data_IF_853752561558
#
_entry.id   IF_853752561558
#
_cell.length_a   1.000
_cell.length_b   1.000
_cell.length_c   1.000
_cell.angle_alpha   90.00
_cell.angle_beta   90.00
_cell.angle_gamma   90.00
#
_symmetry.space_group_name_H-M   'P 1'
#
loop_
_entity.id
_entity.type
_entity.pdbx_description
1 polymer ?
#
# COMPACT_ATOMS: atom_id res chain seq x y z
N UNK A 1 31.72 -41.64 19.67
CA UNK A 1 29.93 -41.34 19.24
C UNK A 1 30.33 -40.21 17.98
N UNK A 2 30.73 -41.13 17.18
CA UNK A 2 30.48 -40.75 15.51
C UNK A 2 29.27 -40.76 14.77
N UNK A 3 28.05 -40.14 15.33
CA UNK A 3 27.23 -40.49 13.95
C UNK A 3 27.02 -39.17 13.17
N UNK A 4 27.42 -39.44 12.15
CA UNK A 4 27.19 -38.15 11.09
C UNK A 4 25.67 -38.88 10.49
N UNK A 5 24.84 -38.40 10.09
CA UNK A 5 23.73 -38.53 9.04
C UNK A 5 23.80 -38.87 7.44
N UNK A 6 22.56 -39.75 7.26
CA UNK A 6 23.25 -40.46 6.28
C UNK A 6 23.02 -39.67 4.86
N UNK A 7 23.53 -40.05 3.27
CA UNK A 7 23.43 -39.44 2.31
C UNK A 7 22.48 -39.55 1.62
N UNK A 8 21.49 -38.53 1.43
CA UNK A 8 20.51 -38.60 0.64
C UNK A 8 20.59 -38.55 -0.91
N UNK A 9 21.00 -39.27 -1.43
CA UNK A 9 21.00 -39.24 -3.19
C UNK A 9 19.96 -40.26 -3.86
N UNK A 10 18.69 -40.56 -3.59
CA UNK A 10 17.92 -41.07 -4.63
C UNK A 10 16.23 -40.33 -4.48
N UNK A 11 15.92 -39.75 -4.93
CA UNK A 11 15.19 -39.13 -6.04
C UNK A 11 15.20 -37.58 -6.68
N UNK A 12 15.50 -38.25 -7.72
CA UNK A 12 15.01 -36.83 -9.20
C UNK A 12 14.77 -37.97 -10.25
N UNK A 13 13.86 -38.71 -10.69
CA UNK A 13 13.85 -38.92 -11.69
C UNK A 13 12.35 -38.01 -12.16
N UNK A 14 13.09 -37.74 -13.37
CA UNK A 14 12.26 -36.14 -13.62
C UNK A 14 11.13 -36.29 -14.82
N UNK A 15 10.25 -36.21 -14.84
CA UNK A 15 9.06 -36.18 -15.40
C UNK A 15 8.79 -35.37 -16.50
N UNK A 16 9.27 -34.91 -17.72
CA UNK A 16 9.30 -33.26 -18.36
C UNK A 16 8.11 -33.68 -18.79
N UNK A 17 6.58 -32.80 -18.77
CA UNK A 17 6.00 -32.09 -19.73
C UNK A 17 6.02 -31.25 -20.47
N UNK A 18 6.06 -31.34 -21.53
CA UNK A 18 6.36 -30.61 -22.69
C UNK A 18 4.73 -29.64 -22.93
N UNK A 19 4.67 -27.91 -22.37
CA UNK A 19 3.36 -27.55 -22.66
C UNK A 19 3.97 -26.40 -23.49
N UNK A 20 3.67 -26.25 -25.15
CA UNK A 20 3.70 -25.34 -26.42
C UNK A 20 2.69 -24.35 -25.99
N UNK A 21 3.15 -22.95 -26.14
CA UNK A 21 2.57 -22.05 -26.47
C UNK A 21 1.70 -21.14 -27.22
N UNK A 22 0.50 -21.18 -27.40
CA UNK A 22 -0.21 -20.60 -28.19
C UNK A 22 -0.52 -19.38 -27.97
N UNK A 23 -0.06 -18.78 -29.48
CA UNK A 23 -0.34 -17.21 -29.77
C UNK A 23 -1.61 -16.59 -30.15
N UNK A 24 -2.20 -15.58 -30.05
CA UNK A 24 -2.99 -15.25 -30.84
C UNK A 24 -3.62 -13.76 -30.08
N UNK A 25 -4.44 -12.95 -30.87
CA UNK A 25 -3.72 -11.50 -31.46
C UNK A 25 -3.93 -10.16 -31.19
N UNK A 26 -3.00 -9.17 -31.64
CA UNK A 26 -3.41 -7.72 -31.83
C UNK A 26 -4.73 -7.38 -32.26
N UNK A 27 -4.83 -6.28 -31.05
CA UNK A 27 -6.41 -5.51 -32.12
C UNK A 27 -6.34 -4.43 -32.07
N UNK A 28 -5.94 -3.54 -32.72
CA UNK A 28 -5.99 -2.23 -33.43
C UNK A 28 -7.42 -1.46 -33.62
N UNK A 29 -7.63 -0.47 -32.67
CA UNK A 29 -8.53 0.94 -32.94
C UNK A 29 -8.85 1.96 -32.41
N UNK A 30 -8.88 3.05 -32.45
CA UNK A 30 -8.87 4.18 -33.65
C UNK A 30 -9.12 5.25 -32.56
N UNK A 31 -8.89 6.26 -33.35
CA UNK A 31 -9.27 7.86 -33.03
C UNK A 31 -10.20 8.12 -33.14
N UNK A 32 -10.66 9.14 -32.22
CA UNK A 32 -11.47 10.12 -32.84
C UNK A 32 -11.09 11.56 -31.98
N UNK A 33 -11.88 12.28 -32.42
CA UNK A 33 -11.40 13.95 -32.07
C UNK A 33 -12.84 14.31 -30.65
N UNK A 34 -12.19 15.40 -29.97
CA UNK A 34 -13.58 15.73 -29.87
C UNK A 34 -13.25 16.96 -28.96
N UNK A 35 -12.96 17.99 -29.75
CA UNK A 35 -12.56 19.86 -29.27
C UNK A 35 -14.54 19.94 -27.81
N UNK A 36 -13.51 20.44 -26.98
CA UNK A 36 -14.54 20.76 -26.46
C UNK A 36 -14.39 22.21 -25.74
N UNK A 37 -15.26 23.31 -25.92
CA UNK A 37 -15.67 24.34 -26.21
C UNK A 37 -15.60 25.15 -24.67
N UNK A 38 -14.90 25.82 -24.28
CA UNK A 38 -14.99 26.53 -22.65
C UNK A 38 -15.91 28.09 -22.97
N UNK A 39 -16.84 27.90 -21.81
CA UNK A 39 -17.01 29.47 -21.49
C UNK A 39 -16.86 29.72 -19.91
N UNK A 40 -15.94 31.18 -20.28
CA UNK A 40 -15.51 32.30 -18.62
C UNK A 40 -17.20 31.97 -18.07
N UNK A 41 -17.31 32.10 -16.74
CA UNK A 41 -17.31 33.39 -16.13
C UNK A 41 -17.58 33.53 -14.66
N UNK A 42 -16.97 34.05 -13.41
CA UNK A 42 -16.14 34.66 -12.56
C UNK A 42 -17.68 34.63 -11.76
N UNK A 43 -18.19 34.24 -10.95
CA UNK A 43 -18.75 34.86 -9.55
C UNK A 43 -19.05 34.34 -8.02
N UNK A 44 -18.19 34.87 -7.53
CA UNK A 44 -18.02 34.77 -6.19
C UNK A 44 -19.11 35.07 -5.47
N UNK A 45 -20.26 33.96 -4.26
CA UNK A 45 -21.22 34.23 -2.98
C UNK A 45 -20.75 33.97 -2.17
N UNK A 46 -20.56 35.39 -1.10
CA UNK A 46 -20.42 35.41 0.54
C UNK A 46 -21.08 34.17 0.98
N UNK A 47 -20.95 33.60 2.45
CA UNK A 47 -21.89 32.59 3.01
C UNK A 47 -23.04 33.02 4.18
N UNK A 48 -23.86 32.56 4.15
CA UNK A 48 -24.70 32.70 5.15
C UNK A 48 -24.59 31.44 5.74
N UNK A 49 -24.55 31.44 7.17
CA UNK A 49 -24.02 29.60 7.91
C UNK A 49 -26.09 30.10 8.69
N UNK A 50 -26.63 29.78 7.85
CA UNK A 50 -28.16 29.08 8.27
C UNK A 50 -28.64 27.31 8.23
N UNK A 51 -28.15 27.02 9.80
CA UNK A 51 -28.55 25.66 9.83
C UNK A 51 -30.20 25.42 10.50
N UNK A 52 -30.90 24.92 9.22
CA UNK A 52 -32.73 24.43 9.80
C UNK A 52 -32.88 23.12 8.81
N UNK A 53 -33.58 22.69 9.40
CA UNK A 53 -34.00 20.71 9.53
C UNK A 53 -34.99 20.17 8.41
N UNK A 54 -34.60 18.87 7.73
CA UNK A 54 -35.63 17.88 7.47
C UNK A 54 -36.57 18.13 6.09
N UNK A 55 -35.90 18.01 4.88
CA UNK A 55 -37.10 16.69 4.13
C UNK A 55 -36.44 15.88 3.53
N UNK A 56 -37.37 14.63 3.08
CA UNK A 56 -36.54 13.07 3.16
C UNK A 56 -36.77 12.76 1.92
N UNK A 57 -37.43 13.74 0.85
CA UNK A 57 -37.43 13.51 -0.71
C UNK A 57 -35.86 13.99 -1.43
N UNK A 58 -35.07 14.53 -0.23
CA UNK A 58 -33.55 15.60 -0.55
C UNK A 58 -32.43 14.57 -0.41
N UNK A 59 -32.67 13.28 0.09
CA UNK A 59 -31.49 12.09 0.34
C UNK A 59 -30.03 12.51 -0.43
N UNK A 60 -30.39 12.38 -1.72
CA UNK A 60 -29.36 12.20 -3.17
C UNK A 60 -29.03 13.41 -3.46
N UNK A 61 -29.51 14.46 -3.09
CA UNK A 61 -28.75 16.23 -3.20
C UNK A 61 -27.90 16.06 -1.78
N UNK A 62 -28.47 15.37 -0.79
CA UNK A 62 -27.57 16.12 0.62
C UNK A 62 -26.43 14.79 0.40
N UNK A 63 -26.53 13.73 0.35
CA UNK A 63 -25.48 12.56 -0.50
C UNK A 63 -24.04 12.82 -1.18
N UNK A 64 -24.71 13.90 -2.38
CA UNK A 64 -23.62 14.01 -3.55
C UNK A 64 -22.97 15.26 -2.61
N UNK A 65 -23.30 15.93 -1.96
CA UNK A 65 -22.61 17.50 -1.31
C UNK A 65 -21.86 17.04 -0.18
N UNK A 66 -22.44 16.19 0.54
CA UNK A 66 -21.62 15.26 1.56
C UNK A 66 -20.39 14.71 1.33
N UNK A 67 -20.85 13.85 0.27
CA UNK A 67 -19.27 13.37 -0.58
C UNK A 67 -18.27 14.20 -1.10
N UNK A 68 -18.94 15.62 -1.84
CA UNK A 68 -17.68 16.99 -2.28
C UNK A 68 -16.86 17.11 -1.14
N UNK A 69 -17.93 17.67 -0.14
CA UNK A 69 -17.46 18.16 1.37
C UNK A 69 -16.06 17.36 1.45
N UNK A 70 -16.64 16.16 1.74
CA UNK A 70 -15.72 15.34 2.37
C UNK A 70 -14.41 15.22 1.38
N UNK A 71 -14.56 14.80 0.47
CA UNK A 71 -13.12 14.82 -0.64
C UNK A 71 -12.90 16.16 -1.05
N UNK A 72 -13.69 17.18 -0.43
CA UNK A 72 -12.55 18.51 -0.56
C UNK A 72 -11.85 18.32 0.85
N UNK A 73 -12.22 18.13 2.14
CA UNK A 73 -11.72 18.39 3.70
C UNK A 73 -10.53 17.45 3.13
N UNK A 74 -10.75 16.11 2.53
CA UNK A 74 -9.38 15.24 2.50
C UNK A 74 -8.15 16.01 2.00
N UNK A 75 -9.01 16.44 0.85
CA UNK A 75 -7.78 16.71 -0.02
C UNK A 75 -6.89 18.21 0.79
N UNK A 76 -7.14 19.06 1.10
CA UNK A 76 -7.25 19.64 1.91
C UNK A 76 -6.33 19.84 2.72
N UNK A 77 -6.43 18.76 3.80
CA UNK A 77 -6.32 17.80 4.51
C UNK A 77 -4.25 17.01 3.87
N UNK A 78 -4.72 16.71 2.89
CA UNK A 78 -3.57 16.08 2.45
C UNK A 78 -2.90 16.98 1.70
N UNK A 79 -2.90 18.49 1.37
CA UNK A 79 -2.30 19.49 1.19
C UNK A 79 -1.66 19.89 2.32
N UNK A 80 -1.80 19.88 3.36
CA UNK A 80 -0.97 20.72 4.25
C UNK A 80 0.44 19.33 4.27
N UNK A 81 1.09 20.17 4.87
CA UNK A 81 2.95 19.78 4.82
C UNK A 81 3.10 19.00 6.47
N UNK A 82 2.12 19.36 6.60
CA UNK A 82 2.29 18.99 8.64
C UNK A 82 1.18 19.17 9.73
N UNK A 83 -0.14 18.58 9.13
CA UNK A 83 -1.07 18.55 9.82
C UNK A 83 -1.01 17.93 11.23
N UNK A 84 -1.33 18.59 12.76
CA UNK A 84 -1.44 17.88 14.05
C UNK A 84 -1.99 16.48 13.41
N UNK A 85 -1.90 15.64 14.78
CA UNK A 85 -2.44 14.30 14.89
C UNK A 85 -3.10 14.70 15.38
N UNK A 86 -4.00 15.23 16.51
CA UNK A 86 -5.35 15.83 16.82
C UNK A 86 -5.80 16.52 15.79
N UNK A 87 -5.64 17.43 14.68
CA UNK A 87 -6.42 18.09 13.88
C UNK A 87 -7.23 16.99 12.70
N UNK A 88 -6.06 16.21 12.20
CA UNK A 88 -6.28 15.13 11.18
C UNK A 88 -7.52 14.26 11.65
N UNK A 89 -7.17 13.59 12.73
CA UNK A 89 -8.52 12.58 13.26
C UNK A 89 -9.59 13.55 13.87
N UNK A 90 -9.41 14.55 14.10
CA UNK A 90 -10.88 15.55 14.17
C UNK A 90 -11.31 15.48 12.88
N UNK A 91 -10.83 15.86 12.39
CA UNK A 91 -11.51 15.62 10.70
C UNK A 91 -11.59 14.62 9.76
N UNK A 92 -10.99 13.54 10.09
CA UNK A 92 -11.58 12.58 9.91
C UNK A 92 -12.93 11.16 10.97
N UNK A 93 -12.75 12.11 11.67
CA UNK A 93 -14.11 11.58 12.90
C UNK A 93 -15.27 12.53 11.91
N UNK A 94 -15.03 13.60 11.83
CA UNK A 94 -16.49 14.66 11.39
C UNK A 94 -16.52 13.94 10.28
N UNK A 95 -15.97 13.23 9.16
CA UNK A 95 -16.58 13.28 8.10
C UNK A 95 -16.77 11.89 7.61
N UNK A 96 -16.37 11.09 9.07
CA UNK A 96 -16.75 9.54 8.89
C UNK A 96 -18.32 9.75 9.37
N UNK A 97 -18.93 10.59 10.56
CA UNK A 97 -20.07 10.58 11.07
C UNK A 97 -21.15 11.46 10.15
N UNK A 98 -20.48 12.09 9.41
CA UNK A 98 -21.20 13.37 8.45
C UNK A 98 -21.43 12.10 7.13
N UNK A 99 -21.03 11.23 7.06
CA UNK A 99 -21.03 10.13 5.97
C UNK A 99 -21.94 9.52 6.54
N UNK A 100 -21.79 8.77 7.51
CA UNK A 100 -23.21 7.36 8.48
C UNK A 100 -24.43 8.52 8.54
N UNK A 101 -23.98 10.18 8.94
CA UNK A 101 -25.76 10.74 9.19
C UNK A 101 -26.63 10.79 7.57
N UNK A 102 -25.97 10.69 6.53
CA UNK A 102 -26.07 10.37 5.15
C UNK A 102 -26.22 9.50 4.57
N UNK A 103 -25.70 8.20 5.08
CA UNK A 103 -25.81 6.69 4.44
C UNK A 103 -24.74 6.36 3.79
N UNK A 104 -24.16 7.25 3.97
CA UNK A 104 -22.28 6.92 2.99
C UNK A 104 -21.33 6.03 3.61
N UNK A 105 -21.00 5.39 3.04
CA UNK A 105 -19.73 4.52 3.51
C UNK A 105 -18.72 5.42 3.41
N UNK A 106 -18.15 5.57 4.70
CA UNK A 106 -16.65 6.39 4.56
C UNK A 106 -15.65 5.55 4.30
N UNK A 107 -15.61 4.08 4.98
CA UNK A 107 -14.78 3.63 4.25
C UNK A 107 -14.28 3.32 2.47
N UNK A 108 -15.78 3.07 1.89
CA UNK A 108 -15.99 3.03 0.28
C UNK A 108 -15.46 4.70 -0.14
N UNK A 109 -15.62 5.66 0.46
CA UNK A 109 -14.91 7.31 0.01
C UNK A 109 -13.48 7.15 0.24
N UNK A 110 -13.23 6.77 0.96
CA UNK A 110 -11.40 6.23 1.40
C UNK A 110 -10.76 5.80 -0.41
N UNK A 111 -11.36 4.68 -0.68
CA UNK A 111 -10.84 3.97 -1.27
C UNK A 111 -11.29 4.31 -2.89
N UNK A 112 -11.74 5.64 -3.24
CA UNK A 112 -12.16 6.08 -4.75
C UNK A 112 -11.02 7.10 -4.92
N UNK A 113 -10.69 6.92 -6.54
CA UNK A 113 -9.81 7.79 -6.98
C UNK A 113 -10.51 9.42 -7.19
N UNK A 114 -9.75 9.95 -6.33
CA UNK A 114 -10.30 11.20 -6.10
C UNK A 114 -9.30 12.87 -6.34
N UNK A 115 -7.85 12.08 -6.28
CA UNK A 115 -7.02 12.95 -6.29
C UNK A 115 -5.92 12.67 -7.35
N UNK A 116 -6.28 13.49 -8.70
CA UNK A 116 -5.26 13.14 -9.99
C UNK A 116 -5.54 12.10 -9.99
N UNK A 117 -6.31 11.16 -10.14
CA UNK A 117 -6.34 9.55 -10.33
C UNK A 117 -6.30 8.51 -9.56
N UNK A 118 -5.22 8.85 -8.72
CA UNK A 118 -5.20 8.14 -7.31
C UNK A 118 -5.67 8.33 -6.02
N UNK A 119 -5.86 7.60 -5.11
CA UNK A 119 -6.33 7.11 -4.01
C UNK A 119 -5.92 8.19 -2.68
N UNK A 120 -6.35 8.67 -1.89
CA UNK A 120 -5.75 9.55 -0.35
C UNK A 120 -4.55 8.97 0.07
N UNK A 121 -4.77 7.46 0.16
CA UNK A 121 -3.53 7.08 0.63
C UNK A 121 -2.01 7.12 -0.05
N UNK A 122 -2.10 6.93 -1.46
CA UNK A 122 -0.91 7.30 -2.29
C UNK A 122 -0.25 8.66 -1.74
N UNK A 123 -1.33 9.68 -1.96
CA UNK A 123 -0.96 11.39 -1.41
C UNK A 123 -0.66 11.30 -0.27
N UNK A 124 -0.89 10.46 0.69
CA UNK A 124 -0.53 10.39 2.27
C UNK A 124 0.70 10.40 2.40
N UNK A 125 1.26 8.79 1.41
CA UNK A 125 2.89 8.43 1.56
C UNK A 125 3.72 9.11 0.69
N UNK A 126 3.23 9.69 -0.19
CA UNK A 126 3.90 10.82 -1.08
C UNK A 126 4.72 12.22 -0.39
N UNK A 127 3.59 12.54 0.46
CA UNK A 127 3.57 13.68 1.18
C UNK A 127 4.02 13.61 2.94
N UNK A 128 4.31 12.24 3.13
CA UNK A 128 4.93 11.91 4.66
C UNK A 128 6.21 12.87 4.97
N UNK A 129 6.38 13.13 6.18
CA UNK A 129 7.87 13.58 6.18
C UNK A 129 8.57 13.06 6.36
N UNK A 130 10.25 13.17 5.30
CA UNK A 130 11.03 12.09 5.45
C UNK A 130 11.97 11.54 6.27
N UNK A 131 11.93 12.85 7.18
CA UNK A 131 12.71 12.77 8.61
C UNK A 131 12.93 13.40 9.69
N UNK A 132 12.99 13.10 10.65
CA UNK A 132 12.57 14.24 12.25
C UNK A 132 13.67 15.44 12.01
N UNK A 133 13.48 16.82 11.15
CA UNK A 133 13.68 17.99 11.00
C UNK A 133 14.29 18.21 12.67
N UNK A 134 15.65 17.40 13.45
CA UNK A 134 16.30 17.72 14.57
C UNK A 134 15.16 18.82 15.71
N UNK A 135 14.47 17.83 16.33
CA UNK A 135 13.08 18.16 17.22
C UNK A 135 14.03 18.27 18.64
N UNK A 136 13.50 19.87 18.64
CA UNK A 136 13.87 20.33 19.90
C UNK A 136 13.94 19.06 21.10
N UNK A 137 13.86 19.08 22.05
CA UNK A 137 13.91 17.73 23.09
C UNK A 137 12.81 17.73 24.03
N UNK A 138 11.61 18.58 23.73
CA UNK A 138 10.39 19.58 24.21
C UNK A 138 9.09 18.46 24.03
N UNK A 139 9.04 18.02 22.69
CA UNK A 139 8.01 16.90 22.12
C UNK A 139 8.45 15.66 21.40
N UNK A 140 7.49 14.84 22.33
CA UNK A 140 7.73 13.34 21.95
C UNK A 140 7.53 13.01 20.26
N UNK A 141 8.78 12.13 19.64
CA UNK A 141 8.58 12.00 18.03
C UNK A 141 7.11 11.30 18.24
N UNK A 142 6.16 11.55 17.35
CA UNK A 142 4.70 10.91 16.98
C UNK A 142 5.05 10.27 15.61
N UNK A 143 4.71 9.09 15.81
CA UNK A 143 4.56 8.19 14.61
C UNK A 143 4.32 8.60 13.46
N UNK A 144 5.74 8.78 12.27
CA UNK A 144 5.95 9.76 10.92
C UNK A 144 4.85 8.77 10.01
N UNK A 145 4.28 7.74 10.18
CA UNK A 145 3.55 6.89 9.64
C UNK A 145 2.27 6.69 10.16
N UNK A 146 2.06 7.91 11.32
CA UNK A 146 0.31 7.51 11.96
C UNK A 146 -0.74 7.90 11.09
N UNK A 147 -0.49 9.09 10.19
CA UNK A 147 -1.77 9.60 9.49
C UNK A 147 -1.87 8.47 8.27
N UNK A 148 -1.32 7.75 7.31
CA UNK A 148 -1.10 6.98 6.49
C UNK A 148 -1.74 5.34 7.35
N UNK A 149 -1.79 5.15 8.25
CA UNK A 149 -1.82 3.92 8.99
C UNK A 149 -3.10 4.45 9.31
N UNK A 150 -3.65 5.29 9.99
CA UNK A 150 -4.89 5.58 9.50
C UNK A 150 -6.12 5.85 8.98
N UNK A 151 -5.45 6.33 7.98
CA UNK A 151 -6.01 6.69 6.57
C UNK A 151 -6.76 4.78 6.31
N UNK A 152 -5.94 3.79 6.59
CA UNK A 152 -5.52 2.64 5.82
C UNK A 152 -6.52 1.95 7.10
N UNK A 153 -6.71 1.90 8.15
CA UNK A 153 -7.58 1.42 9.08
C UNK A 153 -8.98 2.21 8.84
N UNK A 154 -9.55 3.52 8.30
CA UNK A 154 -10.37 3.61 8.06
C UNK A 154 -10.80 3.49 6.79
N UNK A 155 -10.18 2.90 5.88
CA UNK A 155 -10.48 2.41 4.81
C UNK A 155 -10.82 0.93 4.77
N UNK A 156 -10.48 -0.16 5.70
CA UNK A 156 -10.92 -1.18 5.97
C UNK A 156 -12.35 -1.69 5.99
N UNK A 157 -12.72 -2.51 4.73
CA UNK A 157 -11.85 -3.75 4.21
C UNK A 157 -10.83 -3.05 3.07
N UNK A 158 -9.98 -3.39 2.97
CA UNK A 158 -9.04 -2.75 1.64
C UNK A 158 -9.06 -3.61 0.39
N UNK A 159 -9.71 -3.05 -0.42
CA UNK A 159 -9.68 -3.61 -2.11
C UNK A 159 -8.38 -3.27 -2.63
N UNK A 160 -8.16 -4.49 -3.96
CA UNK A 160 -7.18 -4.50 -4.35
C UNK A 160 -6.48 -3.28 -4.93
N UNK A 161 -7.44 -2.13 -5.68
CA UNK A 161 -7.02 -0.91 -5.70
C UNK A 161 -6.51 0.06 -4.80
N UNK A 162 -6.57 -0.18 -3.73
CA UNK A 162 -6.06 0.48 -1.85
C UNK A 162 -4.35 -0.08 -1.93
N UNK A 163 -4.65 -1.45 -2.44
CA UNK A 163 -3.15 -2.13 -1.78
C UNK A 163 -2.05 -1.77 -3.10
N UNK A 164 -2.10 -1.68 -4.58
CA UNK A 164 -2.13 -1.43 -5.50
C UNK A 164 -1.23 0.25 -5.27
N UNK A 165 -2.41 1.11 -5.03
CA UNK A 165 -1.98 2.07 -5.08
C UNK A 165 -1.10 2.49 -3.76
N UNK A 166 -1.08 2.14 -2.68
CA UNK A 166 -0.88 2.32 -1.50
C UNK A 166 1.34 1.66 -1.75
N UNK A 167 1.11 0.19 -2.14
CA UNK A 167 2.09 -0.09 -3.34
C UNK A 167 3.24 0.80 -4.58
N UNK A 168 2.47 1.34 -5.30
CA UNK A 168 2.98 2.37 -6.13
C UNK A 168 3.48 3.72 -5.18
N UNK A 169 3.08 4.09 -4.25
CA UNK A 169 2.86 5.24 -3.07
C UNK A 169 4.44 4.78 -2.82
N UNK A 170 4.89 3.50 -2.15
CA UNK A 170 5.79 2.78 -1.15
C UNK A 170 6.87 3.21 -2.46
N UNK A 171 6.49 2.44 -3.72
CA UNK A 171 8.16 2.24 -4.42
C UNK A 171 8.39 3.73 -4.88
N UNK A 172 7.21 5.04 -5.27
CA UNK A 172 7.33 6.21 -5.49
C UNK A 172 8.67 7.12 -4.91
N UNK A 173 8.35 6.50 -3.47
CA UNK A 173 9.26 6.98 -2.21
C UNK A 173 10.15 6.42 -2.17
N UNK A 174 10.11 5.19 -2.13
CA UNK A 174 11.69 4.17 -2.65
C UNK A 174 11.65 3.83 -0.60
N UNK A 175 10.47 4.04 -0.05
CA UNK A 175 10.48 3.24 1.51
C UNK A 175 10.44 1.68 1.62
N UNK A 176 11.27 1.50 1.78
CA UNK A 176 10.90 -0.37 2.24
C UNK A 176 10.34 -0.42 3.55
N UNK A 177 10.76 0.22 4.56
CA UNK A 177 10.50 0.35 6.15
C UNK A 177 9.09 0.49 6.08
N UNK A 178 8.37 1.46 5.81
CA UNK A 178 6.76 1.67 5.45
C UNK A 178 5.97 0.16 5.02
N UNK A 179 6.97 -0.05 3.43
CA UNK A 179 6.33 -1.07 3.08
C UNK A 179 6.31 -2.19 3.47
N UNK A 180 7.03 -2.35 4.54
CA UNK A 180 7.25 -3.82 5.33
C UNK A 180 6.18 -3.63 6.21
N UNK A 181 6.08 -2.62 7.21
CA UNK A 181 4.71 -2.00 8.03
C UNK A 181 3.94 -2.36 7.37
N UNK A 182 3.03 -2.07 6.37
CA UNK A 182 1.98 -2.40 5.76
C UNK A 182 1.37 -3.69 5.38
N UNK A 183 2.81 -4.34 5.22
CA UNK A 183 2.90 -5.64 4.70
C UNK A 183 2.44 -6.58 6.16
N UNK A 184 2.91 -6.15 7.70
CA UNK A 184 2.53 -6.63 8.49
C UNK A 184 1.16 -6.32 8.93
N UNK A 185 0.84 -5.16 8.98
CA UNK A 185 -0.22 -4.46 9.30
C UNK A 185 -1.84 -5.14 8.67
N UNK A 186 -1.73 -5.37 7.66
CA UNK A 186 -2.49 -5.32 6.47
C UNK A 186 -2.32 -6.34 5.72
N UNK A 187 -3.17 -7.67 5.87
CA UNK A 187 -3.68 -9.09 5.01
C UNK A 187 -3.62 -8.53 3.96
N UNK A 188 -4.43 -7.64 3.08
CA UNK A 188 -4.09 -7.54 1.78
C UNK A 188 -2.83 -6.41 0.83
N UNK A 189 -1.43 -6.39 1.78
CA UNK A 189 -0.58 -6.56 1.42
C UNK A 189 0.29 -7.13 1.71
N UNK A 190 0.03 -8.40 2.76
CA UNK A 190 1.29 -9.52 3.06
C UNK A 190 0.91 -10.46 1.48
N UNK A 191 1.79 -11.00 0.77
CA UNK A 191 1.96 -11.97 -0.01
C UNK A 191 2.10 -13.62 0.85
N UNK A 192 1.87 -13.38 2.23
CA UNK A 192 2.15 -14.43 2.34
C UNK A 192 1.14 -15.70 2.16
N UNK A 193 1.94 -17.00 1.81
CA UNK A 193 0.63 -18.14 1.11
C UNK A 193 -0.02 -18.48 2.67
N UNK A 194 -1.61 -18.65 2.30
CA UNK A 194 -2.15 -19.00 3.71
C UNK A 194 -1.73 -20.19 4.56
N UNK A 195 -0.49 -20.91 3.79
CA UNK A 195 -0.08 -22.05 4.34
C UNK A 195 0.98 -21.54 5.26
N UNK A 196 1.52 -20.65 4.87
CA UNK A 196 2.44 -20.06 5.96
C UNK A 196 2.44 -19.36 6.83
N UNK A 197 1.37 -18.37 6.98
CA UNK A 197 0.32 -18.08 8.09
C UNK A 197 -0.27 -18.72 9.40
N UNK A 198 -0.80 -20.65 8.65
CA UNK A 198 -0.72 -21.69 9.52
C UNK A 198 0.34 -22.51 10.55
N UNK A 199 1.46 -22.44 9.25
CA UNK A 199 2.67 -23.41 10.04
C UNK A 199 3.43 -22.45 11.10
N UNK A 200 3.06 -20.73 10.50
CA UNK A 200 3.88 -20.07 11.82
C UNK A 200 3.14 -19.72 12.84
N UNK A 201 1.99 -20.48 13.21
CA UNK A 201 1.32 -20.48 14.32
C UNK A 201 0.54 -19.27 14.73
N UNK A 202 0.34 -17.99 14.09
CA UNK A 202 0.10 -16.64 14.78
C UNK A 202 1.15 -16.18 15.39
N UNK A 203 2.72 -16.32 15.41
CA UNK A 203 3.55 -15.76 16.12
C UNK A 203 4.35 -14.70 15.28
N UNK A 204 4.16 -13.41 15.87
CA UNK A 204 5.10 -12.50 15.46
C UNK A 204 6.28 -12.45 14.93
N UNK A 205 6.79 -13.63 14.40
CA UNK A 205 7.75 -14.00 13.83
C UNK A 205 7.57 -13.63 12.23
N UNK A 206 7.93 -12.45 11.90
CA UNK A 206 7.63 -11.49 11.04
C UNK A 206 8.91 -11.46 10.14
N UNK A 207 9.26 -12.12 8.99
CA UNK A 207 9.88 -11.76 8.12
C UNK A 207 10.89 -10.30 8.36
N UNK A 208 11.91 -9.97 8.26
CA UNK A 208 12.38 -8.53 8.09
C UNK A 208 13.43 -8.56 7.37
N UNK A 209 13.78 -7.44 6.31
CA UNK A 209 13.84 -6.90 5.22
C UNK A 209 14.33 -5.55 5.30
N UNK A 210 15.96 -5.27 5.23
CA UNK A 210 17.12 -3.68 5.61
C UNK A 210 16.86 -3.69 4.37
N UNK A 211 17.11 -2.92 3.50
CA UNK A 211 17.79 -2.52 2.12
C UNK A 211 18.75 -0.92 2.26
N UNK A 212 19.86 -1.40 2.31
CA UNK A 212 20.92 -0.24 2.34
C UNK A 212 21.61 0.24 1.34
N UNK A 213 21.22 1.30 0.82
CA UNK A 213 21.84 1.77 -0.19
C UNK A 213 22.65 3.21 -0.81
N UNK A 214 24.26 2.73 -0.61
CA UNK A 214 24.96 3.20 -1.00
C UNK A 214 25.11 3.91 -1.69
N UNK A 215 25.99 4.95 -1.19
CA UNK A 215 26.00 6.39 -1.95
C UNK A 215 26.85 6.92 -3.04
N UNK A 216 28.04 5.83 -2.29
CA UNK A 216 29.52 6.44 -2.86
C UNK A 216 29.71 5.50 -4.44
N UNK A 217 28.99 4.12 -4.52
CA UNK A 217 29.42 3.10 -5.84
C UNK A 217 27.73 3.06 -6.47
N UNK A 218 28.22 2.88 -8.01
CA UNK A 218 27.65 3.46 -8.84
C UNK A 218 25.99 2.34 -9.24
N UNK A 219 25.20 2.80 -8.19
CA UNK A 219 23.78 2.30 -8.11
C UNK A 219 23.95 0.52 -7.36
N UNK A 220 24.74 0.70 -5.89
CA UNK A 220 24.47 -0.68 -5.58
C UNK A 220 23.72 -0.68 -4.68
N UNK A 221 23.02 -1.55 -4.12
CA UNK A 221 22.33 -1.55 -2.74
C UNK A 221 22.53 -3.23 -1.78
N UNK A 222 22.64 -3.20 -0.97
CA UNK A 222 22.85 -4.40 0.08
C UNK A 222 21.59 -4.61 0.95
N UNK A 223 21.11 -5.95 0.32
CA UNK A 223 19.64 -6.52 1.15
C UNK A 223 19.82 -7.25 1.89
N UNK A 224 19.53 -7.18 3.41
CA UNK A 224 20.08 -7.92 4.40
C UNK A 224 18.29 -8.26 4.69
N UNK A 225 18.51 -10.00 4.75
CA UNK A 225 16.59 -10.71 4.92
C UNK A 225 17.38 -11.93 6.20
N UNK A 226 16.29 -11.54 6.70
CA UNK A 226 16.16 -12.55 7.78
C UNK A 226 14.85 -12.60 7.55
N UNK A 227 14.27 -14.44 7.46
CA UNK A 227 13.12 -15.19 6.92
C UNK A 227 13.47 -16.47 7.89
N UNK A 228 12.11 -15.93 9.09
CA UNK A 228 12.11 -16.74 10.33
C UNK A 228 11.36 -17.94 9.64
N UNK A 229 11.69 -19.21 10.69
CA UNK A 229 11.22 -20.57 9.99
C UNK A 229 11.60 -20.94 9.14
N UNK A 230 12.78 -20.08 7.97
CA UNK A 230 13.08 -20.79 6.49
C UNK A 230 13.42 -21.86 6.53
N UNK A 231 13.72 -22.86 7.46
CA UNK A 231 13.38 -24.77 7.09
C UNK A 231 12.43 -25.01 6.95
N UNK A 232 11.33 -24.44 7.85
CA UNK A 232 10.43 -25.14 8.03
C UNK A 232 9.37 -24.86 6.92
N UNK A 233 9.57 -23.49 6.54
CA UNK A 233 8.97 -23.14 4.99
C UNK A 233 9.39 -23.63 4.40
N UNK A 234 10.18 -24.10 3.83
CA UNK A 234 11.04 -24.32 2.89
C UNK A 234 10.71 -26.53 3.09
N UNK A 235 10.62 -26.79 4.04
CA UNK A 235 10.37 -28.20 3.99
C UNK A 235 8.44 -28.36 3.66
N UNK A 236 7.85 -27.60 4.25
CA UNK A 236 6.48 -27.43 3.77
C UNK A 236 5.97 -27.06 2.66
N UNK A 237 6.42 -25.76 2.54
CA UNK A 237 5.81 -24.59 1.58
C UNK A 237 6.75 -24.90 0.42
N UNK A 238 7.95 -25.14 -0.13
CA UNK A 238 9.07 -25.60 -0.58
C UNK A 238 9.63 -23.89 -1.55
N UNK A 239 8.83 -22.58 -0.71
CA UNK A 239 8.84 -21.87 -0.91
C UNK A 239 9.45 -20.67 0.14
N UNK A 240 9.74 -20.15 0.26
CA UNK A 240 10.03 -18.49 0.87
C UNK A 240 9.64 -17.56 0.08
N UNK A 241 8.81 -16.50 -0.07
CA UNK A 241 8.72 -15.24 -0.64
C UNK A 241 8.97 -14.15 0.33
N UNK A 242 9.48 -13.16 -0.23
CA UNK A 242 10.09 -12.06 0.68
C UNK A 242 10.23 -10.32 -1.05
N UNK A 243 9.33 -9.88 -0.37
CA UNK A 243 9.13 -8.38 -0.83
C UNK A 243 9.86 -7.22 -0.28
N UNK A 244 10.99 -6.48 -1.21
CA UNK A 244 11.12 -5.31 -1.17
C UNK A 244 10.95 -4.60 -1.85
N UNK A 245 11.25 -3.22 -1.83
CA UNK A 245 11.67 -2.01 -2.76
C UNK A 245 12.82 -1.47 -2.45
N UNK A 246 13.78 -1.32 -3.60
CA UNK A 246 15.14 -0.20 -3.73
C UNK A 246 14.85 0.47 -4.49
N UNK A 247 15.19 1.84 -4.94
CA UNK A 247 15.68 2.78 -6.09
C UNK A 247 14.22 2.81 -7.19
N UNK A 248 12.86 3.07 -6.17
CA UNK A 248 11.60 3.42 -7.28
C UNK A 248 10.97 1.90 -7.75
N UNK A 249 11.73 0.42 -7.67
CA UNK A 249 11.69 -0.64 -8.21
C UNK A 249 11.06 -1.68 -7.18
N UNK A 250 9.98 -2.16 -7.15
CA UNK A 250 9.31 -3.16 -6.37
C UNK A 250 10.55 -4.44 -7.10
N UNK A 251 11.14 -5.12 -6.62
CA UNK A 251 11.54 -6.28 -7.04
C UNK A 251 10.98 -7.56 -6.27
N UNK A 252 10.35 -8.19 -7.45
CA UNK A 252 9.54 -9.41 -6.84
C UNK A 252 10.54 -10.49 -6.79
N UNK A 253 10.00 -11.32 -5.53
CA UNK A 253 11.53 -12.10 -5.33
C UNK A 253 12.04 -12.86 -6.27
N UNK A 254 13.29 -13.30 -6.09
CA UNK A 254 13.84 -14.26 -6.71
C UNK A 254 13.58 -15.66 -5.91
N UNK A 255 12.23 -16.23 -6.64
CA UNK A 255 11.83 -17.56 -5.48
C UNK A 255 13.36 -18.57 -5.38
N UNK A 256 13.63 -18.65 -3.69
CA UNK A 256 14.53 -19.54 -3.43
C UNK A 256 13.58 -21.12 -3.65
N UNK A 257 13.96 -21.53 -3.69
CA UNK A 257 13.43 -23.28 -4.73
C UNK A 257 14.67 -24.01 -4.54
N UNK A 258 14.21 -25.29 -3.77
CA UNK A 258 14.86 -26.54 -3.15
C UNK A 258 15.80 -27.06 -4.80
N UNK A 259 14.90 -26.61 -5.96
CA UNK A 259 15.90 -27.06 -7.18
C UNK A 259 16.75 -26.87 -7.89
N UNK A 260 17.47 -25.12 -7.11
CA UNK A 260 18.36 -25.00 -7.86
C UNK A 260 18.68 -23.94 -6.98
N UNK A 261 20.64 -24.13 -7.24
CA UNK A 261 21.71 -23.20 -6.50
C UNK A 261 20.95 -21.75 -6.26
N UNK A 262 21.20 -21.20 -5.22
CA UNK A 262 21.12 -19.92 -4.33
C UNK A 262 21.91 -18.74 -5.20
N UNK A 263 21.40 -18.89 -6.63
CA UNK A 263 21.82 -17.38 -7.47
C UNK A 263 20.81 -16.25 -6.89
N UNK A 264 21.09 -15.83 -5.73
CA UNK A 264 20.31 -14.79 -5.98
C UNK A 264 20.85 -14.03 -6.83
N UNK A 265 20.87 -13.89 -8.22
CA UNK A 265 21.58 -12.53 -9.14
C UNK A 265 20.68 -11.35 -8.79
N UNK A 266 21.27 -10.72 -7.87
CA UNK A 266 21.48 -9.08 -7.73
C UNK A 266 22.29 -8.68 -8.58
N UNK A 267 22.26 -8.50 -10.05
CA UNK A 267 22.65 -7.35 -10.60
C UNK A 267 22.29 -6.28 -10.69
#
# INVERSE_FOLDING_TARGET
FNDAPPSYQHALQSSSINIKPTSDPSLTSALDNRLQRYPKTRTKPTVPSRWLPTSIFGLSKTAKQVRGTTQSLLRDLLSQARPSEHEWLSVLASCAEACSAQGLNFSALLQEPFIEGHLPVYWAILKRPVAPVKVDHTTPPGDPDSFVLTILDASLPLNAQSVADARLACMAVSDNALFVRLGQRFDGFSQRLGTDKVLLGGTDAIDSVSVDEQVDVSRAFTVRLSITQFQLRMRVSKLARVEFIARGRSKIPSSLSTHRTCCALLC
#
